data_IF_447758491601
#
_entry.id   IF_447758491601
#
_cell.length_a   1.000
_cell.length_b   1.000
_cell.length_c   1.000
_cell.angle_alpha   90.00
_cell.angle_beta   90.00
_cell.angle_gamma   90.00
#
_symmetry.space_group_name_H-M   'P 1'
#
loop_
_entity.id
_entity.type
_entity.pdbx_description
1 polymer ?
#
# COMPACT_ATOMS: atom_id res chain seq x y z
N UNK A 1 -4.50 -3.84 -30.17
CA UNK A 1 -4.53 -5.74 -29.52
C UNK A 1 -4.82 -5.48 -28.37
N UNK A 2 -6.48 -4.87 -27.68
CA UNK A 2 -6.00 -4.51 -26.11
C UNK A 2 -6.03 -6.32 -25.76
N UNK A 3 -5.42 -6.51 -25.16
CA UNK A 3 -5.30 -7.93 -24.25
C UNK A 3 -5.07 -7.46 -22.73
N UNK A 4 -6.05 -7.30 -22.13
CA UNK A 4 -5.86 -7.93 -20.84
C UNK A 4 -5.16 -8.73 -20.17
N UNK A 5 -4.36 -8.26 -19.17
CA UNK A 5 -3.19 -8.96 -17.94
C UNK A 5 -4.10 -10.19 -17.80
N UNK A 6 -3.17 -11.31 -18.67
CA UNK A 6 -3.44 -12.18 -17.12
C UNK A 6 -3.49 -12.33 -15.95
N UNK A 7 -4.88 -12.88 -15.11
CA UNK A 7 -5.47 -12.78 -13.95
C UNK A 7 -5.81 -11.18 -13.96
N UNK A 8 -6.39 -10.29 -14.51
CA UNK A 8 -6.38 -8.88 -14.37
C UNK A 8 -7.22 -9.19 -13.38
N UNK A 9 -8.33 -10.00 -14.17
CA UNK A 9 -10.16 -9.89 -13.35
C UNK A 9 -9.87 -10.59 -11.51
N UNK A 10 -8.87 -11.42 -11.43
CA UNK A 10 -8.32 -12.20 -10.00
C UNK A 10 -7.71 -10.98 -9.21
N UNK A 11 -7.09 -10.47 -9.63
CA UNK A 11 -6.22 -8.88 -9.06
C UNK A 11 -7.51 -8.07 -8.84
N UNK A 12 -8.50 -7.56 -9.34
CA UNK A 12 -9.42 -6.62 -9.16
C UNK A 12 -10.15 -7.12 -8.43
N UNK A 13 -10.94 -8.28 -8.16
CA UNK A 13 -11.53 -9.03 -7.12
C UNK A 13 -11.40 -9.04 -5.58
N UNK A 14 -10.03 -9.30 -5.78
CA UNK A 14 -8.83 -9.08 -4.44
C UNK A 14 -8.73 -8.05 -4.06
N UNK A 15 -8.34 -6.84 -4.64
CA UNK A 15 -8.06 -5.66 -4.67
C UNK A 15 -9.84 -5.22 -3.85
N UNK A 16 -11.09 -5.21 -4.60
CA UNK A 16 -12.61 -5.15 -4.45
C UNK A 16 -12.72 -5.61 -2.63
N UNK A 17 -12.16 -7.01 -2.52
CA UNK A 17 -12.54 -7.87 -1.21
C UNK A 17 -11.49 -7.15 -0.15
N UNK A 18 -10.92 -6.27 -0.28
CA UNK A 18 -9.69 -5.60 0.48
C UNK A 18 -10.53 -4.27 1.05
N UNK A 19 -11.85 -4.09 -0.07
CA UNK A 19 -11.80 -2.62 0.11
C UNK A 19 -11.67 -1.41 -0.68
N UNK A 20 -10.50 -1.95 -1.76
CA UNK A 20 -10.18 -0.75 -2.56
C UNK A 20 -10.93 -0.66 -3.90
N UNK A 21 -11.05 0.51 -3.96
CA UNK A 21 -11.98 0.69 -4.83
C UNK A 21 -11.01 0.98 -6.19
N UNK A 22 -10.89 0.06 -7.21
CA UNK A 22 -10.35 0.03 -8.85
C UNK A 22 -10.74 0.99 -9.17
N UNK A 23 -9.93 2.07 -10.22
CA UNK A 23 -10.48 2.79 -11.07
C UNK A 23 -9.32 2.87 -12.54
N UNK A 24 -10.03 2.47 -13.66
CA UNK A 24 -9.33 2.65 -15.00
C UNK A 24 -9.33 4.30 -15.14
N UNK A 25 -8.05 4.61 -15.80
CA UNK A 25 -7.94 5.43 -16.28
C UNK A 25 -6.92 5.50 -17.54
N UNK A 26 -7.09 5.69 -18.48
CA UNK A 26 -6.91 5.73 -20.41
C UNK A 26 -6.75 6.84 -20.85
N UNK A 27 -5.91 6.85 -21.76
CA UNK A 27 -6.14 8.19 -22.77
C UNK A 27 -6.62 7.01 -24.11
N UNK A 28 -7.44 6.34 -23.99
CA UNK A 28 -7.98 5.44 -25.06
C UNK A 28 -9.42 6.34 -25.40
N UNK A 29 -9.92 5.78 -26.37
CA UNK A 29 -11.50 6.33 -26.49
C UNK A 29 -12.77 5.51 -25.44
N UNK A 30 -14.01 6.19 -25.34
CA UNK A 30 -15.04 5.96 -24.33
C UNK A 30 -14.92 4.36 -24.79
N UNK A 31 -15.37 3.78 -25.92
CA UNK A 31 -15.50 2.39 -25.94
C UNK A 31 -14.65 1.34 -25.48
N UNK A 32 -13.40 1.87 -26.07
CA UNK A 32 -12.33 1.32 -25.93
C UNK A 32 -12.11 0.81 -24.33
N UNK A 33 -11.85 2.07 -23.32
CA UNK A 33 -11.84 2.19 -21.89
C UNK A 33 -12.62 1.05 -21.32
N UNK A 34 -14.21 1.41 -21.91
CA UNK A 34 -15.36 0.71 -21.39
C UNK A 34 -15.29 -0.40 -21.25
N UNK A 35 -15.11 -1.48 -22.73
CA UNK A 35 -15.07 -2.33 -22.84
C UNK A 35 -13.70 -3.20 -21.80
N UNK A 36 -12.53 -2.13 -21.92
CA UNK A 36 -11.55 -2.96 -20.78
C UNK A 36 -12.36 -2.81 -19.23
N UNK A 37 -12.89 -2.06 -18.96
CA UNK A 37 -13.20 -1.76 -17.58
C UNK A 37 -14.32 -2.84 -16.96
N UNK A 38 -15.01 -3.15 -18.37
CA UNK A 38 -15.84 -4.47 -18.14
C UNK A 38 -15.54 -5.89 -17.68
N UNK A 39 -14.49 -6.04 -18.89
CA UNK A 39 -13.65 -7.31 -19.44
C UNK A 39 -13.14 -7.45 -17.27
N UNK A 40 -12.41 -6.32 -17.08
CA UNK A 40 -11.70 -6.45 -16.04
C UNK A 40 -12.52 -6.17 -15.11
N UNK A 41 -13.69 -5.97 -14.32
CA UNK A 41 -14.39 -6.19 -13.49
C UNK A 41 -14.76 -4.84 -12.82
N UNK A 42 -14.11 -3.52 -13.27
CA UNK A 42 -13.50 -2.11 -12.82
C UNK A 42 -15.29 -1.39 -13.00
N UNK A 43 -15.65 -0.90 -12.39
CA UNK A 43 -17.11 -0.20 -12.16
C UNK A 43 -16.53 1.46 -12.92
N UNK A 44 -15.74 1.72 -12.00
CA UNK A 44 -15.41 3.49 -11.84
C UNK A 44 -13.96 3.55 -13.31
N UNK A 45 -14.52 4.26 -14.63
CA UNK A 45 -13.39 4.54 -15.55
C UNK A 45 -13.33 6.10 -15.83
N UNK A 46 -12.11 6.52 -16.39
CA UNK A 46 -12.12 7.63 -16.87
C UNK A 46 -11.56 6.89 -18.68
N UNK A 47 -11.86 7.95 -20.02
CA UNK A 47 -11.23 7.79 -21.12
C UNK A 47 -10.95 9.21 -21.31
N UNK A 48 -10.14 9.17 -22.81
CA UNK A 48 -9.58 9.90 -23.38
C UNK A 48 -8.45 11.01 -22.25
N UNK A 49 -7.93 10.53 -21.17
CA UNK A 49 -7.16 11.58 -20.29
C UNK A 49 -6.12 11.89 -20.84
N UNK A 50 -5.93 12.85 -20.96
CA UNK A 50 -4.26 13.03 -20.96
C UNK A 50 -3.58 13.07 -19.54
N UNK A 51 -2.09 13.59 -19.32
CA UNK A 51 -1.22 12.85 -18.51
C UNK A 51 -2.13 14.21 -17.09
N UNK A 52 -2.42 15.29 -17.48
CA UNK A 52 -2.85 16.21 -16.51
C UNK A 52 -4.02 15.55 -16.05
N UNK A 53 -4.73 14.92 -16.85
CA UNK A 53 -6.54 15.07 -16.16
C UNK A 53 -6.52 13.99 -15.17
N UNK A 54 -5.50 12.79 -15.20
CA UNK A 54 -5.27 11.80 -14.47
C UNK A 54 -4.95 12.74 -12.95
N UNK A 55 -3.37 13.72 -12.64
CA UNK A 55 -3.01 14.07 -11.87
C UNK A 55 -4.07 14.97 -11.10
N UNK A 56 -4.92 15.46 -12.03
CA UNK A 56 -6.05 16.74 -11.59
C UNK A 56 -6.75 15.58 -10.56
N UNK A 57 -7.60 14.77 -11.10
CA UNK A 57 -8.24 13.61 -10.50
C UNK A 57 -7.84 12.85 -9.41
N UNK A 58 -6.78 12.66 -9.40
CA UNK A 58 -5.77 12.27 -8.00
C UNK A 58 -5.75 13.35 -7.02
N UNK A 59 -5.82 14.48 -7.50
CA UNK A 59 -5.98 15.29 -6.59
C UNK A 59 -7.12 15.79 -6.13
N UNK A 60 -8.36 15.62 -7.07
CA UNK A 60 -9.82 15.61 -6.42
C UNK A 60 -10.36 14.53 -6.17
N UNK A 61 -9.66 13.23 -5.58
CA UNK A 61 -10.23 12.03 -4.61
C UNK A 61 -9.35 12.66 -3.46
N UNK A 62 -7.89 13.18 -3.47
CA UNK A 62 -7.24 13.65 -2.12
C UNK A 62 -8.09 14.68 -1.45
N UNK A 63 -8.41 15.50 -2.05
CA UNK A 63 -9.39 16.74 -1.38
C UNK A 63 -10.68 16.11 -0.83
N UNK A 64 -11.12 15.07 -1.26
CA UNK A 64 -12.12 14.15 -0.47
C UNK A 64 -11.99 13.32 0.52
N UNK A 65 -10.78 13.20 0.87
CA UNK A 65 -9.70 12.39 2.25
C UNK A 65 -9.69 10.60 1.75
N UNK A 66 -9.90 10.91 0.47
CA UNK A 66 -9.35 9.60 -0.52
C UNK A 66 -7.83 9.15 -0.27
N UNK A 67 -7.13 8.10 -0.04
CA UNK A 67 -5.93 7.56 -0.33
C UNK A 67 -5.90 7.10 -1.81
N UNK A 68 -5.13 7.72 -2.46
CA UNK A 68 -4.96 7.14 -3.52
C UNK A 68 -3.48 6.07 -3.78
N UNK A 69 -3.51 5.25 -4.59
CA UNK A 69 -2.51 4.49 -5.02
C UNK A 69 -2.57 4.64 -6.50
N UNK A 70 -1.58 5.15 -7.21
CA UNK A 70 -1.52 5.34 -8.88
C UNK A 70 -0.50 3.99 -9.11
N UNK A 71 -0.99 3.26 -10.38
CA UNK A 71 -0.21 2.54 -10.39
C UNK A 71 0.27 2.70 -12.14
N UNK A 72 0.54 2.78 -12.33
CA UNK A 72 1.24 3.12 -14.24
C UNK A 72 2.76 2.76 -14.49
N UNK A 73 3.06 2.85 -16.07
CA UNK A 73 4.33 1.67 -16.65
C UNK A 73 4.92 2.68 -17.01
N UNK A 74 4.54 4.05 -17.86
CA UNK A 74 4.93 4.96 -19.33
C UNK A 74 5.24 6.38 -18.21
N UNK A 75 6.36 7.05 -19.07
CA UNK A 75 6.79 8.30 -18.89
C UNK A 75 5.53 9.31 -18.77
N UNK A 76 4.24 9.01 -19.63
CA UNK A 76 3.17 9.79 -19.12
C UNK A 76 2.28 9.96 -17.87
N UNK A 77 3.13 8.70 -17.07
CA UNK A 77 2.19 8.52 -15.59
C UNK A 77 3.07 9.04 -14.67
N UNK A 78 4.33 9.64 -14.71
CA UNK A 78 5.27 9.86 -13.74
C UNK A 78 4.64 10.95 -12.67
N UNK A 79 3.71 12.13 -13.71
CA UNK A 79 3.54 13.63 -12.55
C UNK A 79 2.02 12.87 -11.87
N UNK A 80 1.38 11.88 -12.19
CA UNK A 80 0.81 11.05 -11.29
C UNK A 80 0.84 10.16 -10.63
N UNK A 81 1.79 9.38 -10.89
CA UNK A 81 2.70 8.68 -10.07
C UNK A 81 3.03 9.18 -8.70
N UNK A 82 4.15 10.78 -8.99
CA UNK A 82 4.47 11.33 -7.78
C UNK A 82 3.45 12.10 -7.06
N UNK A 83 1.98 12.33 -7.67
CA UNK A 83 1.06 13.28 -6.99
C UNK A 83 -0.17 12.02 -5.91
N UNK A 84 -0.04 11.02 -6.42
CA UNK A 84 -0.80 10.39 -5.16
C UNK A 84 0.26 9.72 -3.84
N UNK A 85 -0.72 9.34 -3.10
CA UNK A 85 -0.15 9.19 -1.66
C UNK A 85 0.94 7.71 -2.10
N UNK A 86 0.41 6.84 -3.08
CA UNK A 86 1.37 5.60 -2.98
C UNK A 86 1.68 6.18 -4.41
N UNK A 87 2.69 5.81 -5.46
CA UNK A 87 3.15 5.45 -6.45
C UNK A 87 3.33 4.13 -6.88
N UNK A 88 3.10 3.29 -7.85
CA UNK A 88 3.89 2.35 -8.33
C UNK A 88 3.85 2.22 -9.63
N UNK A 89 5.34 1.88 -10.16
CA UNK A 89 5.43 1.63 -11.21
C UNK A 89 5.74 0.24 -11.69
N UNK A 90 5.64 0.34 -13.04
CA UNK A 90 6.20 -1.47 -13.65
C UNK A 90 7.62 -1.19 -13.65
N UNK A 91 8.82 -2.26 -13.20
CA UNK A 91 9.55 -2.15 -13.23
C UNK A 91 10.51 -2.40 -14.44
N UNK A 92 10.19 -3.40 -15.21
CA UNK A 92 10.93 -3.51 -16.65
C UNK A 92 10.59 -3.20 -17.84
N UNK A 93 8.81 -2.90 -17.81
CA UNK A 93 8.09 -1.89 -19.01
C UNK A 93 8.41 -0.82 -18.55
N UNK A 94 8.65 0.09 -17.45
CA UNK A 94 8.66 1.35 -16.66
C UNK A 94 9.88 1.93 -17.34
N UNK A 95 9.58 3.13 -17.78
CA UNK A 95 10.86 4.26 -17.67
C UNK A 95 11.39 4.64 -16.31
N UNK A 96 12.87 5.19 -16.57
CA UNK A 96 13.74 5.59 -15.70
C UNK A 96 12.84 6.38 -14.94
N UNK A 97 12.30 7.82 -15.92
CA UNK A 97 11.69 8.40 -14.92
C UNK A 97 10.37 8.19 -14.12
N UNK A 98 9.60 6.84 -14.55
CA UNK A 98 8.39 6.54 -13.96
C UNK A 98 8.74 5.73 -12.57
N UNK A 99 10.09 5.20 -12.75
CA UNK A 99 10.39 4.68 -11.64
C UNK A 99 11.03 5.46 -10.57
N UNK A 100 11.84 6.68 -11.08
CA UNK A 100 11.88 7.44 -9.89
C UNK A 100 10.87 8.40 -9.08
N UNK A 101 10.04 8.68 -10.24
CA UNK A 101 8.71 9.03 -9.96
C UNK A 101 7.55 8.22 -8.61
N UNK A 102 8.11 6.70 -8.61
CA UNK A 102 7.43 6.04 -7.89
C UNK A 102 7.64 5.87 -6.35
N UNK A 103 6.86 5.36 -5.58
CA UNK A 103 6.93 5.16 -4.37
C UNK A 103 7.30 3.38 -3.94
N UNK A 104 7.29 2.72 -5.12
CA UNK A 104 7.50 1.18 -4.88
C UNK A 104 7.48 1.03 -6.61
N UNK A 105 8.40 -0.30 -7.53
CA UNK A 105 8.80 -1.09 -8.37
C UNK A 105 8.60 -2.15 -8.33
N UNK A 106 7.60 -2.64 -8.63
CA UNK A 106 6.83 -3.75 -9.38
C UNK A 106 8.11 -4.57 -10.20
N UNK A 107 9.30 -5.27 -10.13
CA UNK A 107 10.32 -5.62 -10.94
C UNK A 107 9.75 -7.03 -12.01
N UNK A 108 9.38 -7.03 -11.57
CA UNK A 108 8.58 -8.13 -12.77
C UNK A 108 7.29 -8.31 -13.64
N UNK A 109 6.73 -6.56 -13.36
CA UNK A 109 5.38 -6.24 -13.99
C UNK A 109 4.76 -7.47 -13.70
N UNK A 110 4.30 -7.89 -12.73
CA UNK A 110 3.24 -8.89 -12.49
C UNK A 110 2.18 -8.03 -11.45
N UNK A 111 1.10 -7.67 -11.75
CA UNK A 111 -0.36 -6.95 -11.27
C UNK A 111 -0.73 -7.83 -10.47
N UNK A 112 -0.38 -9.28 -10.56
CA UNK A 112 -0.81 -9.96 -9.17
C UNK A 112 0.12 -9.93 -7.72
N UNK A 113 1.08 -9.44 -7.51
CA UNK A 113 1.79 -8.81 -6.40
C UNK A 113 1.14 -7.85 -5.86
N UNK A 114 -0.24 -7.07 -6.66
CA UNK A 114 -0.61 -6.13 -5.18
C UNK A 114 -1.61 -6.38 -4.55
N UNK A 115 -2.28 -7.54 -4.85
CA UNK A 115 -3.36 -7.76 -3.56
C UNK A 115 -1.95 -7.99 -2.51
N UNK A 116 -1.01 -8.63 -2.97
CA UNK A 116 -0.07 -9.31 -1.32
C UNK A 116 0.47 -8.17 -1.39
N UNK A 117 0.85 -7.07 -1.96
CA UNK A 117 1.87 -5.64 -1.36
C UNK A 117 0.72 -5.28 -0.35
N UNK A 118 -0.92 -5.03 -0.72
CA UNK A 118 -2.07 -4.10 -0.02
C UNK A 118 -1.78 -5.20 1.37
N UNK A 119 -1.70 -6.55 1.67
CA UNK A 119 -2.04 -7.40 2.53
C UNK A 119 -0.83 -7.28 3.32
N UNK A 120 0.83 -7.09 2.93
CA UNK A 120 1.89 -7.56 3.59
C UNK A 120 1.42 -5.83 4.38
N UNK A 121 1.02 -5.15 3.55
CA UNK A 121 1.46 -3.34 4.91
C UNK A 121 0.25 -3.30 5.66
N UNK A 122 -0.80 -3.84 5.20
CA UNK A 122 -1.69 -3.88 6.53
C UNK A 122 -1.63 -4.91 7.50
N UNK A 123 -0.55 -6.03 7.32
CA UNK A 123 -0.31 -7.12 8.28
C UNK A 123 1.21 -6.20 8.84
N UNK A 124 2.04 -5.25 8.66
CA UNK A 124 3.40 -4.74 8.96
C UNK A 124 2.43 -3.55 9.87
N UNK A 125 1.36 -2.87 9.21
CA UNK A 125 0.81 -1.72 10.18
C UNK A 125 0.31 -2.12 11.36
N UNK A 126 -0.08 -3.27 11.35
CA UNK A 126 -1.24 -4.40 12.48
C UNK A 126 -0.30 -4.49 13.56
N UNK A 127 1.02 -5.27 13.34
CA UNK A 127 2.34 -5.51 14.01
C UNK A 127 3.24 -4.40 14.60
N UNK A 128 3.00 -3.34 13.85
CA UNK A 128 3.60 -2.27 14.27
C UNK A 128 2.81 -1.44 15.68
N UNK A 129 1.77 -1.33 15.32
CA UNK A 129 0.60 -0.95 16.44
C UNK A 129 0.44 -1.75 17.46
N UNK A 130 0.66 -3.28 17.25
CA UNK A 130 0.21 -4.25 18.23
C UNK A 130 1.59 -3.96 19.15
N UNK A 131 2.82 -4.00 18.45
CA UNK A 131 4.12 -3.59 19.21
C UNK A 131 4.44 -2.38 20.15
N UNK A 132 3.52 -1.22 19.42
CA UNK A 132 3.91 -0.10 20.44
C UNK A 132 3.02 -0.21 21.70
N UNK A 133 1.76 -0.42 21.41
CA UNK A 133 1.30 -0.99 22.50
C UNK A 133 1.39 -1.18 23.34
N UNK A 134 1.74 -2.87 23.24
CA UNK A 134 2.30 -3.87 24.32
C UNK A 134 3.79 -2.71 24.76
N UNK A 135 4.57 -2.35 23.94
CA UNK A 135 5.53 -1.38 25.02
C UNK A 135 5.44 -0.37 25.66
N UNK A 136 4.12 0.47 25.35
CA UNK A 136 3.57 1.38 26.01
C UNK A 136 2.46 0.52 27.39
N UNK A 137 2.02 0.11 27.46
CA UNK A 137 1.58 -0.77 28.80
C UNK A 137 2.11 -1.44 29.70
N UNK A 138 3.62 -1.99 29.29
CA UNK A 138 4.28 -2.93 29.83
C UNK A 138 4.97 -1.72 30.42
N UNK A 139 5.45 -0.85 29.89
CA UNK A 139 6.60 0.40 30.22
C UNK A 139 5.47 1.15 31.84
N UNK A 140 4.22 1.45 31.59
CA UNK A 140 3.08 1.98 32.28
C UNK A 140 2.99 0.99 33.60
N UNK A 141 2.84 -0.24 33.66
CA UNK A 141 2.35 -1.07 34.65
C UNK A 141 4.34 -0.94 35.12
N UNK A 142 5.20 -0.96 34.33
CA UNK A 142 6.63 -1.25 34.84
C UNK A 142 6.53 0.11 36.23
N UNK A 143 6.57 1.71 35.73
CA UNK A 143 6.32 2.66 36.42
C UNK A 143 5.09 2.79 37.32
N UNK A 144 4.40 2.24 37.34
CA UNK A 144 3.14 1.85 38.56
C UNK A 144 3.72 0.94 39.55
N UNK A 145 4.54 -0.39 39.21
CA UNK A 145 4.98 -0.61 39.92
C UNK A 145 6.03 -0.36 40.95
N UNK A 146 7.15 0.48 39.80
CA UNK A 146 7.85 1.41 40.44
C UNK A 146 7.74 2.19 41.55
N UNK A 147 6.67 2.85 42.02
CA UNK A 147 5.77 4.63 42.16
C UNK A 147 5.27 3.57 43.68
N UNK A 148 4.47 1.93 43.83
CA UNK A 148 4.36 1.21 45.32
C UNK A 148 6.16 0.67 45.54
N UNK A 149 7.10 0.92 44.80
CA UNK A 149 8.42 0.60 45.53
C UNK A 149 8.24 -1.06 45.28
N UNK A 150 7.53 -1.74 44.31
CA UNK A 150 7.44 -2.87 44.34
C UNK A 150 8.45 -3.36 42.95
N UNK A 151 9.21 -2.16 42.43
CA UNK A 151 9.93 -3.12 41.18
C UNK A 151 11.40 -1.77 41.68
N UNK A 152 12.24 -2.73 41.82
CA UNK A 152 13.96 -1.44 42.01
C UNK A 152 14.46 -1.39 40.70
N UNK A 153 15.12 -0.45 39.99
CA UNK A 153 15.64 -0.14 39.15
C UNK A 153 16.34 -1.15 37.98
N UNK A 154 16.58 -2.29 38.89
CA UNK A 154 17.67 -3.24 37.90
C UNK A 154 16.35 -3.74 37.58
N UNK A 155 15.28 -4.33 38.21
CA UNK A 155 14.36 -5.25 37.80
C UNK A 155 13.67 -4.53 36.87
N UNK A 156 13.02 -3.60 36.62
CA UNK A 156 12.67 -2.39 35.59
C UNK A 156 13.18 -2.25 34.20
N UNK A 157 14.98 -2.25 34.41
CA UNK A 157 15.70 -2.51 33.13
C UNK A 157 15.40 -3.77 32.63
N UNK A 158 15.27 -4.81 33.74
CA UNK A 158 15.67 -6.03 32.83
C UNK A 158 13.35 -6.42 32.11
N UNK A 159 13.03 -5.72 33.42
CA UNK A 159 11.44 -5.61 32.33
C UNK A 159 11.49 -4.51 31.19
N UNK A 160 11.70 -3.93 30.65
CA UNK A 160 11.94 -3.22 29.39
C UNK A 160 12.84 -3.80 28.63
N UNK A 161 14.04 -4.29 28.96
CA UNK A 161 14.44 -5.01 27.56
C UNK A 161 14.39 -6.63 27.36
N UNK A 162 13.22 -7.28 28.24
CA UNK A 162 12.32 -8.39 28.07
C UNK A 162 11.32 -7.81 27.16
N UNK A 163 10.97 -6.95 27.34
CA UNK A 163 9.83 -6.30 26.71
C UNK A 163 10.20 -5.91 25.17
N UNK A 164 11.38 -5.40 24.83
CA UNK A 164 12.13 -5.20 23.55
C UNK A 164 11.85 -6.35 22.94
N UNK A 165 12.88 -7.12 23.01
CA UNK A 165 13.33 -8.28 22.54
C UNK A 165 11.49 -9.55 21.97
N UNK A 166 10.96 -9.19 23.22
CA UNK A 166 9.61 -9.96 22.51
C UNK A 166 8.95 -9.30 21.23
N UNK A 167 9.01 -7.75 21.07
CA UNK A 167 8.52 -7.04 19.96
C UNK A 167 9.61 -7.09 18.98
N UNK A 168 10.28 -7.52 18.99
CA UNK A 168 11.31 -7.68 17.67
C UNK A 168 11.05 -9.23 17.24
N UNK A 169 10.69 -9.89 18.53
CA UNK A 169 10.30 -11.90 17.82
C UNK A 169 9.31 -11.51 17.14
N UNK A 170 8.08 -10.67 18.06
CA UNK A 170 6.84 -10.29 16.93
C UNK A 170 7.21 -9.66 16.13
N UNK A 171 7.85 -8.80 15.49
CA UNK A 171 8.01 -7.92 14.73
C UNK A 171 8.42 -9.22 13.40
N UNK A 172 9.33 -9.52 13.74
CA UNK A 172 9.95 -10.98 12.82
C UNK A 172 9.11 -11.53 12.24
N UNK A 173 7.76 -12.02 12.77
CA UNK A 173 6.82 -12.63 12.29
C UNK A 173 6.38 -12.66 10.80
N UNK A 174 6.72 -10.88 10.66
CA UNK A 174 6.48 -10.53 9.00
C UNK A 174 7.59 -11.05 7.65
N UNK A 175 8.61 -11.74 8.47
CA UNK A 175 9.77 -12.16 7.54
C UNK A 175 9.15 -13.89 6.93
N UNK A 176 7.82 -14.52 7.83
CA UNK A 176 7.40 -15.79 7.22
C UNK A 176 6.51 -15.18 6.35
N UNK A 177 5.92 -14.07 6.21
CA UNK A 177 4.48 -13.77 5.68
C UNK A 177 4.92 -14.09 4.18
N UNK A 178 4.23 -15.20 3.32
CA UNK A 178 4.24 -15.22 2.17
C UNK A 178 2.91 -14.88 1.53
#
# INVERSE_FOLDING_TARGET
SDFLRKNAVDVILNLKAMNVTPILMSGDNKNTTRNIAAKAGIDNYKYDCLPEDKSNYIKELQLNDKKVAMIGDGLNDAPSLKKANVGISMGSIGSDISIEASNITLIHDNISDLPHLFKLSRKTLKTINVGIAFALILNLIATILAIFGLLNPIEGAFVHNIGSVIVIIYASSLLKYK
#
